data_IF_140434052648
#
_entry.id   IF_140434052648
#
_cell.length_a   1.000
_cell.length_b   1.000
_cell.length_c   1.000
_cell.angle_alpha   90.00
_cell.angle_beta   90.00
_cell.angle_gamma   90.00
#
_symmetry.space_group_name_H-M   'P 1'
#
loop_
_entity.id
_entity.type
_entity.pdbx_description
1 polymer ?
#
# COMPACT_ATOMS: atom_id res chain seq x y z
N UNK A 1 3.79 12.17 16.86
CA UNK A 1 4.89 10.91 16.40
C UNK A 1 3.61 9.73 15.85
N UNK A 2 3.81 10.05 14.56
CA UNK A 2 2.96 8.43 14.37
C UNK A 2 3.69 7.34 13.57
N UNK A 3 3.62 5.74 13.54
CA UNK A 3 4.26 4.80 13.30
C UNK A 3 3.26 3.78 12.25
N UNK A 4 3.41 3.80 10.91
CA UNK A 4 2.57 3.43 10.31
C UNK A 4 3.10 2.05 9.62
N UNK A 5 2.45 1.26 8.76
CA UNK A 5 3.02 0.31 8.30
C UNK A 5 2.94 0.38 6.57
N UNK A 6 3.96 0.07 6.42
CA UNK A 6 4.05 0.40 4.68
C UNK A 6 4.67 -0.87 3.85
N UNK A 7 3.43 -1.22 3.21
CA UNK A 7 3.40 -2.20 2.68
C UNK A 7 3.58 -2.47 1.18
N UNK A 8 4.66 -3.43 0.65
CA UNK A 8 5.15 -3.59 -0.90
C UNK A 8 4.66 -4.65 -1.49
N UNK A 9 4.09 -4.90 -2.76
CA UNK A 9 3.24 -5.31 -3.76
C UNK A 9 3.69 -5.51 -4.84
N UNK A 10 3.46 -6.59 -5.50
CA UNK A 10 3.58 -7.27 -6.33
C UNK A 10 2.58 -6.89 -8.01
N UNK A 11 2.30 -5.66 -7.74
CA UNK A 11 1.11 -5.56 -8.64
C UNK A 11 -0.25 -5.71 -8.40
N UNK A 12 -0.62 -5.73 -6.47
CA UNK A 12 -1.56 -6.25 -6.13
C UNK A 12 -2.24 -4.93 -4.92
N UNK A 13 -1.37 -3.87 -4.92
CA UNK A 13 -1.66 -3.18 -3.91
C UNK A 13 -3.30 -2.55 -3.90
N UNK A 14 -3.60 -2.02 -4.90
CA UNK A 14 -4.99 -1.47 -5.05
C UNK A 14 -6.02 -2.59 -4.43
N UNK A 15 -5.90 -3.87 -5.57
CA UNK A 15 -6.97 -4.48 -4.86
C UNK A 15 -7.29 -5.09 -3.72
N UNK A 16 -5.47 -5.40 -3.17
CA UNK A 16 -5.65 -5.33 -1.56
C UNK A 16 -6.27 -4.27 -0.44
N UNK A 17 -5.99 -3.41 -0.99
CA UNK A 17 -6.13 -1.86 -0.11
C UNK A 17 -8.11 -1.76 -0.42
N UNK A 18 -8.62 -2.40 -1.61
CA UNK A 18 -9.99 -2.14 -1.64
C UNK A 18 -10.64 -2.79 -1.04
N UNK A 19 -9.61 -4.23 -1.05
CA UNK A 19 -10.73 -5.29 -0.17
C UNK A 19 -10.54 -4.63 1.65
N UNK A 20 -9.26 -4.03 2.23
CA UNK A 20 -9.27 -3.73 3.33
C UNK A 20 -10.29 -2.03 3.50
N UNK A 21 -10.30 -1.61 2.56
CA UNK A 21 -11.68 -0.39 2.54
C UNK A 21 -12.66 -1.07 3.18
N UNK A 22 -13.11 -2.47 2.28
CA UNK A 22 -14.06 -2.82 2.52
C UNK A 22 -14.56 -3.62 3.47
N UNK A 23 -13.14 -4.08 4.54
CA UNK A 23 -13.28 -4.17 6.11
C UNK A 23 -12.85 -3.57 6.98
N UNK A 24 -12.61 -2.60 6.78
CA UNK A 24 -12.24 -1.25 7.81
C UNK A 24 -12.91 0.02 7.58
N UNK A 25 -13.66 -0.25 6.51
CA UNK A 25 -14.22 1.34 5.86
C UNK A 25 -13.39 2.36 5.59
N UNK A 26 -13.83 3.54 6.04
CA UNK A 26 -13.02 4.40 5.38
C UNK A 26 -12.77 5.28 4.09
N UNK A 27 -12.31 5.94 4.07
CA UNK A 27 -11.83 6.60 2.60
C UNK A 27 -10.31 6.36 2.20
N UNK A 28 -9.51 6.37 0.76
CA UNK A 28 -8.07 6.81 0.40
C UNK A 28 -7.85 7.84 0.95
N UNK A 29 -6.93 8.12 1.91
CA UNK A 29 -6.37 9.49 2.21
C UNK A 29 -5.18 9.97 1.03
N UNK A 30 -4.62 8.56 0.40
CA UNK A 30 -3.40 9.06 -0.66
C UNK A 30 -4.01 7.47 -1.78
N UNK A 31 -4.16 8.29 -3.12
CA UNK A 31 -4.40 6.82 -4.22
C UNK A 31 -3.35 7.76 -5.36
N UNK A 32 -2.17 7.25 -5.62
CA UNK A 32 -1.51 7.72 -6.65
C UNK A 32 -0.76 6.33 -7.70
N UNK A 33 -0.62 7.05 -8.98
CA UNK A 33 0.05 5.46 -9.60
C UNK A 33 0.95 6.51 -10.56
N UNK A 34 2.04 5.26 -10.47
CA UNK A 34 3.65 5.79 -11.80
C UNK A 34 3.11 6.42 -13.06
N UNK A 35 2.01 6.26 -13.44
CA UNK A 35 1.45 7.39 -14.55
C UNK A 35 1.02 8.69 -14.31
N UNK A 36 0.99 8.93 -13.26
CA UNK A 36 0.73 10.18 -12.54
C UNK A 36 1.74 11.21 -12.17
N UNK A 37 3.29 10.30 -12.18
CA UNK A 37 4.64 10.68 -11.68
C UNK A 37 4.92 12.14 -13.27
N UNK A 38 5.73 12.96 -13.02
CA UNK A 38 6.22 14.03 -13.64
C UNK A 38 7.19 13.37 -14.32
N UNK A 39 7.22 13.93 -16.04
CA UNK A 39 8.10 13.28 -16.77
C UNK A 39 9.63 13.22 -16.53
N UNK A 40 10.24 12.25 -16.57
CA UNK A 40 11.60 12.26 -15.77
C UNK A 40 12.70 12.23 -16.86
N UNK A 41 13.84 12.83 -16.94
CA UNK A 41 14.99 12.07 -17.94
C UNK A 41 15.30 10.73 -17.97
N UNK A 42 15.15 9.66 -18.85
CA UNK A 42 15.44 8.08 -18.42
C UNK A 42 14.27 6.85 -17.42
N UNK A 43 13.56 8.06 -17.40
CA UNK A 43 12.28 6.88 -16.90
C UNK A 43 11.46 6.39 -17.96
N UNK A 44 11.29 5.74 -18.31
CA UNK A 44 10.35 4.73 -19.68
C UNK A 44 9.33 3.90 -18.86
N UNK A 45 8.32 4.28 -18.43
CA UNK A 45 7.33 3.25 -17.81
C UNK A 45 6.20 2.49 -18.97
N UNK A 46 5.69 1.51 -19.26
CA UNK A 46 5.11 -0.06 -20.21
C UNK A 46 3.90 0.78 -19.22
N UNK A 47 3.17 0.39 -20.07
CA UNK A 47 1.73 0.48 -19.83
C UNK A 47 0.83 -0.17 -18.73
N UNK A 48 1.78 -1.25 -18.38
CA UNK A 48 1.35 -2.10 -17.11
C UNK A 48 2.19 -1.29 -15.96
N UNK A 49 3.33 -1.00 -15.72
CA UNK A 49 3.83 -0.25 -14.81
C UNK A 49 3.23 1.20 -14.66
N UNK A 50 2.39 2.33 -15.58
CA UNK A 50 1.97 3.08 -15.56
C UNK A 50 0.70 2.69 -14.79
N UNK A 51 0.21 1.63 -14.62
CA UNK A 51 -0.94 1.77 -14.05
C UNK A 51 -0.67 1.24 -12.53
N UNK A 52 0.53 0.63 -11.98
CA UNK A 52 0.58 0.70 -10.51
C UNK A 52 0.70 1.26 -9.52
N UNK A 53 0.35 0.79 -8.75
CA UNK A 53 0.55 2.06 -7.24
C UNK A 53 1.81 2.48 -6.95
N UNK A 54 2.07 3.90 -7.23
CA UNK A 54 2.68 4.53 -7.02
C UNK A 54 3.18 4.34 -5.20
N UNK A 55 1.86 4.98 -4.36
CA UNK A 55 1.29 5.12 -2.95
C UNK A 55 0.00 5.41 -2.78
N UNK A 56 -0.20 4.04 -2.12
CA UNK A 56 -1.91 4.18 -1.92
C UNK A 56 -1.84 4.04 -0.02
N UNK A 57 -2.81 4.55 0.56
CA UNK A 57 -3.19 5.30 2.14
C UNK A 57 -4.37 5.11 2.53
N UNK A 58 -4.89 4.32 3.42
CA UNK A 58 -6.04 4.06 4.19
C UNK A 58 -5.50 4.58 5.71
N UNK A 59 -6.21 5.51 6.42
CA UNK A 59 -6.14 5.77 7.49
C UNK A 59 -7.57 4.46 8.46
N UNK A 60 -6.90 3.85 9.28
CA UNK A 60 -7.56 2.93 10.29
C UNK A 60 -8.62 3.62 11.18
N UNK A 61 -7.40 4.32 11.88
CA UNK A 61 -7.95 5.24 13.50
C UNK A 61 -6.74 6.73 13.26
N UNK A 62 -6.83 7.23 14.07
CA UNK A 62 -6.19 8.51 14.54
C UNK A 62 -5.01 8.69 14.82
N UNK A 63 -4.75 6.75 14.45
CA UNK A 63 -3.25 6.67 15.54
C UNK A 63 -2.03 5.74 13.93
N UNK A 64 -3.17 5.36 13.17
CA UNK A 64 -3.12 4.34 12.40
C UNK A 64 -3.34 3.99 11.11
N UNK A 65 -2.38 4.47 9.94
CA UNK A 65 -2.60 4.27 8.75
C UNK A 65 -2.46 3.50 7.96
N UNK A 66 -2.61 2.80 6.71
CA UNK A 66 -2.05 1.81 6.11
C UNK A 66 -1.72 2.33 4.86
N UNK A 67 -0.18 1.89 4.88
CA UNK A 67 0.31 2.47 3.39
C UNK A 67 1.15 1.23 2.20
N UNK A 68 0.88 1.42 1.57
CA UNK A 68 1.69 0.68 0.35
C UNK A 68 1.68 1.39 -1.11
N UNK A 69 3.18 -0.05 -1.56
CA UNK A 69 2.85 0.65 -3.13
C UNK A 69 3.21 -0.87 -3.64
N UNK A 70 3.05 -0.64 -5.19
CA UNK A 70 3.57 -1.48 -6.02
C UNK A 70 4.60 -1.29 -5.98
N UNK A 71 6.06 -2.59 -6.60
CA UNK A 71 7.21 -2.58 -6.77
C UNK A 71 7.16 -2.09 -8.39
N UNK A 72 7.99 -1.63 -8.45
CA UNK A 72 8.71 -1.48 -9.53
C UNK A 72 10.34 -1.50 -10.26
N UNK A 73 10.51 -2.29 -10.86
CA UNK A 73 12.15 -2.61 -11.41
C UNK A 73 12.73 -1.03 -11.88
N UNK A 74 12.45 -0.44 -12.43
CA UNK A 74 12.96 0.74 -12.64
C UNK A 74 13.39 1.73 -11.68
N UNK A 75 12.65 1.26 -10.58
CA UNK A 75 12.71 2.57 -9.27
C UNK A 75 13.08 1.81 -8.10
N UNK A 76 13.01 0.20 -7.81
CA UNK A 76 13.38 -0.45 -6.90
C UNK A 76 15.27 -0.93 -7.31
N UNK A 77 15.33 -1.08 -8.39
CA UNK A 77 17.02 -1.14 -9.37
C UNK A 77 17.60 -0.17 -9.02
N UNK A 78 17.27 0.79 -8.74
CA UNK A 78 18.00 2.29 -8.33
C UNK A 78 18.38 1.97 -6.73
N UNK A 79 17.78 1.49 -6.01
CA UNK A 79 18.02 1.62 -4.21
C UNK A 79 18.98 -0.24 -4.30
N UNK A 80 19.08 -1.07 -5.37
CA UNK A 80 19.27 -2.43 -5.07
C UNK A 80 18.48 -3.33 -4.40
N UNK A 81 17.50 -2.88 -3.83
CA UNK A 81 16.31 -3.38 -2.86
C UNK A 81 15.50 -4.92 -4.15
N UNK A 82 15.80 -5.67 -4.17
CA UNK A 82 15.04 -6.82 -5.05
C UNK A 82 13.78 -7.18 -4.09
N UNK A 83 12.28 -6.73 -4.32
CA UNK A 83 11.34 -7.41 -3.67
C UNK A 83 11.56 -8.62 -3.24
N UNK A 84 11.03 -9.26 -1.53
CA UNK A 84 11.22 -10.88 -1.57
C UNK A 84 10.02 -10.85 -1.04
N UNK A 85 8.78 -11.87 -1.15
CA UNK A 85 8.21 -11.89 -0.93
C UNK A 85 7.94 -13.19 0.55
N UNK A 86 7.84 -12.80 1.29
CA UNK A 86 8.08 -13.74 3.00
C UNK A 86 7.31 -13.54 3.63
N UNK A 87 7.34 -13.97 5.05
CA UNK A 87 6.63 -14.18 6.36
C UNK A 87 7.20 -13.01 7.40
N UNK A 88 8.40 -12.29 7.13
CA UNK A 88 9.29 -11.48 8.18
C UNK A 88 8.72 -10.61 8.72
N UNK A 89 6.73 -9.87 8.28
CA UNK A 89 6.26 -8.57 9.13
C UNK A 89 4.95 -9.10 9.03
N UNK A 90 4.38 -9.13 10.51
CA UNK A 90 2.82 -9.37 10.65
C UNK A 90 2.34 -8.24 11.16
N UNK A 91 1.11 -7.62 10.43
CA UNK A 91 0.47 -6.54 11.34
C UNK A 91 -0.97 -7.39 12.49
N UNK A 92 -0.87 -7.59 13.71
CA UNK A 92 -1.64 -7.90 14.40
C UNK A 92 -2.71 -6.57 14.80
N UNK A 93 -3.59 -7.35 14.90
CA UNK A 93 -5.40 -6.50 14.96
C UNK A 93 -5.78 -6.69 16.43
N UNK A 94 -6.01 -6.26 17.37
CA UNK A 94 -6.37 -6.54 18.41
C UNK A 94 -7.87 -5.62 18.45
N UNK A 95 -8.85 -6.33 18.57
CA UNK A 95 -10.25 -5.79 18.85
C UNK A 95 -10.72 -5.63 20.20
N UNK A 96 -11.13 -4.64 20.40
CA UNK A 96 -11.62 -4.74 22.16
C UNK A 96 -13.07 -5.68 21.99
N UNK A 97 -13.59 -5.72 23.27
CA UNK A 97 -15.05 -6.93 23.19
C UNK A 97 -16.22 -6.18 22.67
N UNK A 98 -16.36 -5.15 22.66
CA UNK A 98 -17.35 -4.24 21.37
C UNK A 98 -17.33 -4.44 19.92
N UNK A 99 -16.14 -4.30 19.69
CA UNK A 99 -15.54 -4.76 18.30
C UNK A 99 -15.51 -5.97 18.03
N UNK A 100 -15.30 -6.77 18.94
CA UNK A 100 -15.28 -8.51 18.27
C UNK A 100 -17.21 -8.98 18.42
N UNK A 101 -18.21 -8.57 19.29
CA UNK A 101 -19.12 -8.93 18.96
C UNK A 101 -20.18 -8.19 17.52
N UNK A 102 -19.43 -7.42 16.89
CA UNK A 102 -19.96 -6.40 15.69
C UNK A 102 -19.48 -6.77 14.64
N UNK A 103 -18.22 -7.54 15.03
CA UNK A 103 -17.70 -8.32 13.81
C UNK A 103 -18.21 -9.89 13.70
N UNK A 104 -18.89 -10.78 14.52
CA UNK A 104 -19.59 -11.96 14.38
C UNK A 104 -20.69 -11.93 13.65
#
# INVERSE_FOLDING_TARGET
MQLNHYLNFQGQAEAAFNFYKSVFGGEFSSLSRYGEMPAEEGVTLSEVDKNKILHISLPINEFTELMASDTNDQFCAQTNTVFTQGNNHYISINLDASEQAEAQ
#
